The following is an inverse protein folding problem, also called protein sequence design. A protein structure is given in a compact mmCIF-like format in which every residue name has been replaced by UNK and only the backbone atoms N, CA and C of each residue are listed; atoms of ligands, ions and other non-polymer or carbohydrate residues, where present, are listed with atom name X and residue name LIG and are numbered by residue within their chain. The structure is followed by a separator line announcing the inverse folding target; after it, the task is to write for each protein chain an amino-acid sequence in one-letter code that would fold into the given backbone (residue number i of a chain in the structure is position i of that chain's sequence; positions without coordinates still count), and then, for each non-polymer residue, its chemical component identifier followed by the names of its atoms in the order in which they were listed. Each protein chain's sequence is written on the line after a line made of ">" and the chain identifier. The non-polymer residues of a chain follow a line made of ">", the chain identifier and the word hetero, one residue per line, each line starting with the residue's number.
data_IF_686790611730
#
_entry.id   IF_686790611730
#
_cell.length_a   1.000
_cell.length_b   1.000
_cell.length_c   1.000
_cell.angle_alpha   90.00
_cell.angle_beta   90.00
_cell.angle_gamma   90.00
#
_symmetry.space_group_name_H-M   'P 1'
#
loop_
_entity.id
_entity.type
_entity.pdbx_description
1 polymer ?
#
# COMPACT_ATOMS: atom_id res chain seq x y z
N UNK A 1 39.21 -9.57 50.92
CA UNK A 1 39.21 -8.57 49.97
C UNK A 1 37.96 -8.91 48.77
N UNK A 2 37.18 -8.07 49.05
CA UNK A 2 35.41 -8.93 47.78
C UNK A 2 35.81 -7.30 47.19
N UNK A 3 35.59 -8.04 46.29
CA UNK A 3 35.21 -6.95 44.73
C UNK A 3 34.69 -7.72 43.55
N UNK A 4 33.87 -8.08 42.77
CA UNK A 4 33.13 -6.91 42.45
C UNK A 4 31.72 -7.46 42.72
N UNK A 5 30.74 -6.24 43.10
CA UNK A 5 29.41 -5.70 42.43
C UNK A 5 29.30 -5.39 41.48
N UNK A 6 27.50 -5.42 40.89
CA UNK A 6 27.36 -5.27 39.20
C UNK A 6 26.80 -5.68 38.61
N UNK A 7 25.48 -6.87 39.72
CA UNK A 7 24.39 -7.24 38.64
C UNK A 7 23.15 -5.30 38.70
N UNK A 8 22.79 -5.37 37.77
CA UNK A 8 22.02 -4.09 37.86
C UNK A 8 20.98 -4.53 36.86
N UNK A 9 19.37 -4.20 36.87
CA UNK A 9 18.61 -4.95 36.88
C UNK A 9 17.54 -5.23 35.80
N UNK A 10 16.97 -6.85 35.31
CA UNK A 10 16.04 -6.75 34.45
C UNK A 10 14.70 -6.06 34.65
N UNK A 11 14.84 -5.08 33.50
CA UNK A 11 13.54 -4.46 33.27
C UNK A 11 13.15 -3.91 31.89
N UNK A 12 12.31 -3.87 31.11
CA UNK A 12 10.83 -4.33 31.20
C UNK A 12 10.64 -4.79 30.06
N UNK A 13 9.78 -5.97 30.18
CA UNK A 13 8.69 -6.19 29.60
C UNK A 13 7.65 -4.58 29.00
N UNK A 14 7.83 -4.98 27.53
CA UNK A 14 6.51 -4.15 26.69
C UNK A 14 6.59 -4.69 25.55
N UNK A 15 5.42 -5.25 25.35
CA UNK A 15 5.40 -5.72 23.79
C UNK A 15 4.74 -5.50 22.66
N UNK A 16 6.23 -5.52 21.90
CA UNK A 16 6.65 -5.35 20.79
C UNK A 16 7.56 -5.86 19.82
N UNK A 17 8.06 -7.02 20.54
CA UNK A 17 9.98 -7.50 19.61
C UNK A 17 9.07 -8.61 18.90
N UNK A 18 8.18 -8.96 18.39
CA UNK A 18 8.36 -10.33 17.29
C UNK A 18 8.64 -9.44 16.36
N UNK A 19 8.61 -8.24 15.59
CA UNK A 19 8.49 -8.14 13.81
C UNK A 19 10.06 -7.38 13.81
N UNK A 20 10.80 -7.35 14.76
CA UNK A 20 12.22 -7.07 14.68
C UNK A 20 12.68 -8.32 14.63
N UNK A 21 12.44 -9.47 14.53
CA UNK A 21 13.02 -10.36 14.47
C UNK A 21 13.10 -10.77 13.18
N UNK A 22 12.21 -10.89 12.56
CA UNK A 22 11.91 -11.30 10.74
C UNK A 22 12.53 -10.27 10.26
N UNK A 23 13.06 -9.12 10.18
CA UNK A 23 13.69 -8.39 9.57
C UNK A 23 15.49 -8.62 9.45
N UNK A 24 15.73 -8.89 10.57
CA UNK A 24 17.31 -9.89 11.01
C UNK A 24 17.51 -10.82 11.18
N UNK A 25 16.26 -11.67 10.57
CA UNK A 25 16.35 -13.03 10.48
C UNK A 25 17.37 -13.64 8.82
N UNK A 26 18.07 -14.47 8.51
CA UNK A 26 18.66 -14.79 7.44
C UNK A 26 17.35 -14.89 6.75
N UNK A 27 17.71 -14.72 5.30
CA UNK A 27 16.44 -15.05 4.49
C UNK A 27 16.55 -16.86 4.20
N UNK A 28 17.15 -17.33 4.38
CA UNK A 28 17.51 -18.95 3.98
C UNK A 28 16.90 -19.61 5.25
N UNK A 29 17.37 -19.09 6.59
CA UNK A 29 16.72 -19.63 7.52
C UNK A 29 14.89 -19.71 7.75
N UNK A 30 14.38 -18.63 6.97
CA UNK A 30 12.86 -18.56 7.24
C UNK A 30 12.27 -19.73 6.14
N UNK A 31 12.91 -20.27 5.55
CA UNK A 31 12.03 -21.22 4.39
C UNK A 31 12.96 -22.89 4.45
N UNK A 32 13.66 -22.47 5.61
CA UNK A 32 14.31 -24.46 5.95
C UNK A 32 13.48 -25.46 6.04
N UNK A 33 11.93 -24.62 6.37
CA UNK A 33 11.29 -25.67 7.20
C UNK A 33 9.79 -26.26 6.19
N UNK A 34 10.37 -25.88 5.17
CA UNK A 34 9.46 -25.58 4.06
C UNK A 34 7.84 -25.52 4.20
N UNK A 35 7.42 -24.02 5.03
CA UNK A 35 6.49 -23.68 5.52
C UNK A 35 5.91 -22.59 4.88
N UNK A 36 5.11 -22.72 4.50
CA UNK A 36 4.31 -21.24 3.82
C UNK A 36 4.79 -20.08 4.24
N UNK A 37 4.31 -19.90 5.89
CA UNK A 37 4.67 -18.95 6.29
C UNK A 37 6.02 -18.24 6.12
N UNK A 38 6.95 -19.12 6.34
CA UNK A 38 8.03 -18.68 5.89
C UNK A 38 8.73 -17.95 4.52
N UNK A 39 7.99 -18.45 4.11
CA UNK A 39 8.11 -18.13 2.35
C UNK A 39 7.55 -16.18 2.26
N UNK A 40 6.27 -16.60 2.63
CA UNK A 40 5.93 -15.11 3.08
C UNK A 40 6.45 -14.18 3.88
N UNK A 41 7.23 -14.27 4.91
CA UNK A 41 7.74 -13.65 5.44
C UNK A 41 9.54 -13.02 5.11
N UNK A 42 9.89 -13.99 4.25
CA UNK A 42 10.82 -13.34 3.13
C UNK A 42 10.29 -12.45 2.12
N UNK A 43 9.16 -13.20 1.46
CA UNK A 43 8.83 -11.53 0.98
C UNK A 43 8.48 -10.07 1.60
N UNK A 44 7.93 -10.62 2.61
CA UNK A 44 7.67 -9.08 3.70
C UNK A 44 9.00 -8.30 4.21
N UNK A 45 9.91 -9.37 4.37
CA UNK A 45 11.44 -8.91 4.36
C UNK A 45 11.77 -7.22 3.40
N UNK A 46 11.85 -7.52 1.83
CA UNK A 46 11.65 -7.04 1.29
C UNK A 46 11.14 -5.85 0.91
N UNK A 47 9.75 -5.66 1.64
CA UNK A 47 8.92 -4.53 1.66
C UNK A 47 9.51 -2.78 1.56
N UNK A 48 10.64 -3.12 2.56
CA UNK A 48 11.33 -1.42 2.47
C UNK A 48 12.02 -1.13 1.29
N UNK A 49 12.80 -2.60 0.66
CA UNK A 49 14.26 -2.56 -0.07
C UNK A 49 13.38 -1.35 -0.92
N UNK A 50 14.87 -0.55 -1.59
CA UNK A 50 15.33 0.67 -2.56
C UNK A 50 15.00 0.40 -3.83
N UNK A 51 14.42 -1.00 -4.16
CA UNK A 51 14.59 -1.10 -5.67
C UNK A 51 13.49 -2.76 -5.26
N UNK A 52 12.66 -2.85 -6.73
CA UNK A 52 12.12 -4.07 -6.53
C UNK A 52 12.70 -5.55 -6.48
N UNK A 53 14.01 -5.33 -7.39
CA UNK A 53 14.62 -6.81 -7.44
C UNK A 53 14.92 -7.78 -6.32
N UNK A 54 14.87 -7.27 -5.23
CA UNK A 54 15.38 -8.51 -3.92
C UNK A 54 13.93 -9.00 -3.73
N UNK A 55 12.87 -8.05 -3.69
CA UNK A 55 11.43 -8.53 -3.66
C UNK A 55 10.58 -8.90 -4.85
N UNK A 56 11.30 -8.64 -6.05
CA UNK A 56 10.27 -9.51 -6.76
C UNK A 56 11.45 -10.91 -7.05
N UNK A 57 12.60 -11.28 -6.72
CA UNK A 57 13.07 -12.87 -6.72
C UNK A 57 12.48 -13.32 -5.16
N UNK A 58 12.40 -12.96 -4.14
CA UNK A 58 11.65 -13.51 -3.03
C UNK A 58 10.55 -13.55 -3.02
N UNK A 59 9.06 -12.99 -4.24
CA UNK A 59 7.80 -13.17 -4.61
C UNK A 59 7.77 -14.17 -5.51
N UNK A 60 8.87 -14.23 -6.39
CA UNK A 60 9.10 -15.31 -7.46
C UNK A 60 8.93 -16.48 -6.81
N UNK A 61 9.86 -17.07 -5.99
CA UNK A 61 10.23 -18.12 -5.42
C UNK A 61 9.26 -18.65 -3.97
N UNK A 62 8.43 -17.06 -3.39
CA UNK A 62 7.79 -17.76 -3.00
C UNK A 62 6.40 -18.34 -3.68
N UNK A 63 5.86 -17.52 -4.72
CA UNK A 63 4.89 -18.37 -5.40
C UNK A 63 5.19 -19.46 -6.54
N UNK A 64 6.39 -19.89 -7.05
CA UNK A 64 6.76 -21.53 -6.94
C UNK A 64 6.41 -22.61 -5.99
N UNK A 65 6.86 -21.84 -4.85
CA UNK A 65 6.77 -22.60 -3.56
C UNK A 65 4.80 -23.45 -3.35
N UNK A 66 3.82 -21.84 -3.38
CA UNK A 66 2.45 -22.20 -3.85
C UNK A 66 2.14 -22.64 -4.68
N UNK A 67 2.58 -22.64 -5.86
CA UNK A 67 2.19 -24.19 -7.00
C UNK A 67 3.34 -25.41 -6.84
N UNK A 68 3.58 -25.96 -5.77
CA UNK A 68 4.05 -27.30 -4.92
C UNK A 68 2.94 -27.63 -4.04
N UNK A 69 2.15 -26.58 -3.50
CA UNK A 69 0.79 -27.13 -2.38
C UNK A 69 0.25 -28.34 -2.94
N UNK A 70 -0.56 -28.85 -1.98
CA UNK A 70 -1.30 -29.92 -2.84
C UNK A 70 -2.61 -29.59 -2.63
N UNK A 71 -3.78 -29.40 -3.58
CA UNK A 71 -4.94 -29.05 -3.68
C UNK A 71 -5.80 -29.26 -2.28
N UNK A 72 -5.61 -29.69 -1.35
CA UNK A 72 -6.10 -29.83 0.28
C UNK A 72 -5.80 -28.30 0.82
N UNK A 73 -4.48 -27.67 0.66
CA UNK A 73 -4.42 -26.29 0.57
C UNK A 73 -4.46 -25.13 -0.08
N UNK A 74 -5.60 -25.64 -0.82
CA UNK A 74 -6.41 -24.25 -1.55
C UNK A 74 -6.63 -23.25 -0.82
N UNK A 75 -6.95 -23.11 0.08
CA UNK A 75 -7.25 -21.96 1.15
C UNK A 75 -6.33 -21.49 1.57
N UNK A 76 -5.03 -22.37 2.09
CA UNK A 76 -3.82 -21.37 2.39
C UNK A 76 -3.17 -20.60 1.26
N UNK A 77 -3.76 -21.59 0.24
CA UNK A 77 -2.98 -20.40 -1.27
C UNK A 77 -3.41 -19.14 -1.78
N UNK A 78 -5.48 -19.28 -1.44
CA UNK A 78 -5.90 -18.53 -2.01
C UNK A 78 -5.76 -16.98 -0.66
N UNK A 79 -5.37 -17.51 0.42
CA UNK A 79 -4.91 -16.64 1.30
C UNK A 79 -3.59 -15.46 1.30
N UNK A 80 -2.72 -16.72 0.84
CA UNK A 80 -1.32 -16.07 0.68
C UNK A 80 -1.14 -15.40 -0.62
N UNK A 81 -2.27 -15.91 -1.67
CA UNK A 81 -2.38 -15.03 -2.97
C UNK A 81 -2.56 -13.69 -2.51
N UNK A 82 -3.88 -13.08 -1.73
CA UNK A 82 -4.38 -12.66 -1.17
C UNK A 82 -3.43 -11.65 -0.54
N UNK A 83 -2.56 -11.88 0.87
CA UNK A 83 -1.31 -11.37 1.33
C UNK A 83 -0.61 -10.96 0.52
N UNK A 84 0.17 -11.56 0.24
CA UNK A 84 1.04 -10.88 -0.96
C UNK A 84 0.52 -9.90 -2.04
N UNK A 85 -0.74 -9.58 -2.38
CA UNK A 85 -1.46 -8.88 -3.11
C UNK A 85 -1.43 -7.15 -2.21
N UNK A 86 -2.14 -7.61 -1.36
CA UNK A 86 -2.27 -6.76 -0.78
C UNK A 86 -0.50 -5.95 0.52
N UNK A 87 -0.33 -6.74 0.32
CA UNK A 87 1.90 -6.29 0.58
C UNK A 87 2.08 -5.37 -0.52
N UNK A 88 2.23 -5.75 -1.45
CA UNK A 88 2.31 -5.33 -3.01
C UNK A 88 1.67 -3.30 -2.76
N UNK A 89 0.13 -3.96 -3.20
CA UNK A 89 -0.35 -3.04 -3.19
C UNK A 89 0.04 -1.58 -2.39
N UNK A 90 0.23 -2.07 -0.81
CA UNK A 90 -0.13 -1.08 0.64
C UNK A 90 1.75 -0.54 0.60
N UNK A 91 2.85 -1.68 0.33
CA UNK A 91 4.11 -1.41 0.30
C UNK A 91 4.95 -0.51 -0.58
N UNK A 92 4.66 -0.90 -2.29
CA UNK A 92 5.60 -1.08 -3.49
C UNK A 92 4.72 0.09 -3.60
N UNK A 93 5.45 1.36 -4.19
CA UNK A 93 5.58 2.08 -5.28
C UNK A 93 4.30 2.21 -6.83
N UNK A 94 3.76 2.96 -6.90
CA UNK A 94 2.96 2.03 -8.66
C UNK A 94 3.79 1.93 -9.80
N UNK A 95 4.94 2.45 -9.66
CA UNK A 95 5.51 2.20 -11.17
C UNK A 95 6.50 0.69 -11.17
N UNK A 96 6.00 0.36 -9.89
CA UNK A 96 6.80 -1.03 -9.49
C UNK A 96 5.23 -2.28 -9.26
N UNK A 97 4.18 -1.65 -9.09
CA UNK A 97 2.90 -2.38 -8.58
C UNK A 97 2.89 -3.38 -9.72
N UNK A 98 2.40 -2.36 -10.90
CA UNK A 98 2.04 -3.21 -12.07
C UNK A 98 2.99 -4.95 -12.79
N UNK A 99 3.96 -4.34 -12.30
CA UNK A 99 4.82 -5.61 -13.04
C UNK A 99 4.66 -6.88 -11.86
N UNK A 100 4.79 -6.58 -10.31
CA UNK A 100 4.66 -7.59 -9.60
C UNK A 100 3.37 -8.13 -8.85
N UNK A 101 1.82 -7.23 -9.63
CA UNK A 101 0.55 -7.46 -9.48
C UNK A 101 0.23 -8.53 -10.57
N UNK A 102 0.75 -8.60 -11.97
CA UNK A 102 0.97 -9.50 -13.00
C UNK A 102 1.50 -10.36 -13.00
N UNK A 103 2.92 -10.85 -11.95
CA UNK A 103 3.09 -11.92 -11.49
C UNK A 103 2.13 -12.44 -10.77
N UNK A 104 1.82 -11.98 -9.56
CA UNK A 104 1.10 -12.65 -8.58
C UNK A 104 -0.50 -13.09 -9.36
N UNK A 105 -1.13 -12.55 -10.71
CA UNK A 105 -2.29 -13.12 -10.91
C UNK A 105 -1.96 -14.21 -12.32
N UNK A 106 -0.42 -14.45 -12.21
CA UNK A 106 -0.06 -15.25 -13.38
C UNK A 106 -0.30 -17.41 -12.39
N UNK A 107 0.07 -16.82 -11.15
CA UNK A 107 -0.16 -17.94 -10.32
C UNK A 107 -1.26 -18.51 -9.47
N UNK A 108 -2.54 -17.77 -10.09
CA UNK A 108 -3.57 -17.92 -9.47
C UNK A 108 -4.52 -18.04 -10.73
N UNK A 109 -5.51 -19.64 -10.61
CA UNK A 109 -6.97 -19.30 -11.78
C UNK A 109 -8.11 -19.36 -10.84
N UNK A 110 -8.09 -18.35 -9.83
CA UNK A 110 -9.08 -18.81 -9.26
C UNK A 110 -9.58 -17.02 -9.22
N UNK A 111 -11.07 -17.36 -9.88
CA UNK A 111 -11.71 -16.24 -10.13
C UNK A 111 -12.52 -14.72 -8.95
N UNK A 112 -12.35 -15.40 -7.73
CA UNK A 112 -12.64 -14.83 -6.68
C UNK A 112 -11.49 -13.45 -6.07
N UNK A 113 -10.38 -14.66 -6.26
CA UNK A 113 -9.03 -13.79 -5.90
C UNK A 113 -8.88 -12.86 -7.08
N UNK A 114 -8.84 -13.44 -8.17
CA UNK A 114 -8.24 -12.34 -9.65
C UNK A 114 -9.67 -11.07 -9.76
N UNK A 115 -10.54 -11.21 -9.07
CA UNK A 115 -11.73 -9.95 -8.87
C UNK A 115 -11.31 -9.26 -7.97
N UNK A 116 -10.77 -9.84 -6.63
CA UNK A 116 -10.09 -8.79 -5.44
C UNK A 116 -9.67 -7.95 -6.18
N UNK A 117 -8.33 -8.77 -6.96
CA UNK A 117 -7.36 -8.09 -7.02
C UNK A 117 -7.61 -7.16 -8.70
N UNK A 118 -8.50 -6.99 -9.01
CA UNK A 118 -8.93 -5.98 -10.28
C UNK A 118 -9.38 -5.01 -9.41
N UNK A 119 -10.87 -5.21 -8.54
CA UNK A 119 -11.45 -4.07 -8.22
C UNK A 119 -10.62 -3.26 -7.14
N UNK A 120 -9.34 -4.01 -6.41
CA UNK A 120 -8.45 -2.90 -5.87
C UNK A 120 -7.86 -2.45 -6.23
N UNK A 121 -7.12 -2.62 -7.77
CA UNK A 121 -6.41 -1.72 -8.16
C UNK A 121 -6.86 -0.76 -9.26
N UNK A 122 -8.85 -1.24 -9.83
CA UNK A 122 -9.67 -0.07 -9.87
C UNK A 122 -9.77 0.79 -8.72
N UNK A 123 -9.63 0.38 -7.65
CA UNK A 123 -9.77 1.62 -6.11
C UNK A 123 -8.83 2.35 -6.58
N UNK A 124 -7.36 1.84 -6.77
CA UNK A 124 -6.18 2.76 -6.45
C UNK A 124 -6.37 3.88 -7.92
N UNK A 125 -6.44 3.28 -8.97
CA UNK A 125 -6.29 4.49 -10.24
C UNK A 125 -8.05 5.40 -9.83
N UNK A 126 -8.90 4.90 -9.07
CA UNK A 126 -9.58 6.01 -8.96
C UNK A 126 -9.41 7.24 -7.99
N UNK A 127 -8.86 6.43 -7.39
CA UNK A 127 -7.92 7.37 -5.83
C UNK A 127 -7.20 8.40 -6.35
N UNK A 128 -5.98 7.75 -7.27
CA UNK A 128 -4.67 8.81 -8.07
C UNK A 128 -5.52 9.54 -8.97
N UNK A 129 -6.51 9.51 -9.62
CA UNK A 129 -7.51 10.60 -10.27
C UNK A 129 -8.08 11.38 -9.77
N UNK A 130 -8.76 11.04 -8.22
CA UNK A 130 -9.10 12.16 -7.25
C UNK A 130 -7.63 12.65 -6.81
N UNK A 131 -7.40 12.25 -6.25
CA UNK A 131 -6.03 13.07 -5.76
C UNK A 131 -5.43 14.22 -6.97
N UNK A 132 -4.92 14.13 -8.10
CA UNK A 132 -4.25 14.40 -9.29
C UNK A 132 -5.39 15.52 -9.70
N UNK A 133 -6.77 15.07 -9.55
CA UNK A 133 -8.20 15.94 -9.65
C UNK A 133 -8.28 17.44 -8.43
N UNK A 134 -7.78 16.96 -7.46
CA UNK A 134 -7.80 18.39 -5.73
C UNK A 134 -6.63 19.00 -6.10
N UNK A 135 -5.54 18.46 -6.54
CA UNK A 135 -4.08 18.79 -6.85
C UNK A 135 -4.25 20.10 -7.73
N UNK A 136 -4.63 19.29 -9.31
CA UNK A 136 -5.20 20.55 -10.06
C UNK A 136 -5.87 21.18 -9.69
N UNK A 137 -7.05 21.53 -8.95
CA UNK A 137 -8.28 22.66 -8.44
C UNK A 137 -7.69 23.11 -7.48
N UNK A 138 -6.63 22.80 -6.45
CA UNK A 138 -6.05 23.80 -5.53
C UNK A 138 -4.69 24.97 -6.78
N UNK A 139 -4.44 24.19 -7.46
CA UNK A 139 -3.34 24.94 -8.17
C UNK A 139 -3.77 25.96 -8.81
N UNK A 140 -5.03 25.73 -9.97
CA UNK A 140 -5.88 26.62 -10.48
C UNK A 140 -6.07 28.02 -9.47
N UNK A 141 -6.74 27.31 -8.84
CA UNK A 141 -7.23 28.39 -7.78
C UNK A 141 -6.21 29.42 -7.24
N UNK A 142 -5.09 28.57 -6.61
CA UNK A 142 -4.12 29.30 -6.36
C UNK A 142 -3.62 30.31 -7.24
N UNK A 143 -3.55 30.28 -8.70
CA UNK A 143 -2.58 30.82 -9.75
C UNK A 143 -4.01 32.32 -9.80
N UNK A 144 -5.51 31.92 -9.85
CA UNK A 144 -6.12 32.93 -9.96
C UNK A 144 -6.30 33.63 -8.52
N UNK A 145 -6.47 33.36 -8.12
CA UNK A 145 -6.64 34.04 -6.54
C UNK A 145 -5.36 34.17 -5.33
N UNK A 146 -4.38 34.25 -5.98
CA UNK A 146 -3.01 33.96 -5.24
C UNK A 146 -3.00 35.09 -3.74
N UNK A 147 -3.87 35.99 -3.56
CA UNK A 147 -4.05 36.62 -2.02
C UNK A 147 -4.98 35.97 -1.52
N UNK A 148 -5.67 34.70 -1.29
CA UNK A 148 -6.96 34.15 -1.14
C UNK A 148 -5.45 32.76 -0.16
N UNK A 149 -6.10 31.95 0.49
CA UNK A 149 -5.86 30.98 1.14
C UNK A 149 -6.70 30.03 1.10
N UNK A 150 -6.11 29.33 -0.46
CA UNK A 150 -6.60 28.18 -0.92
C UNK A 150 -6.76 26.73 -0.47
N UNK A 151 -5.49 26.40 0.26
CA UNK A 151 -5.22 25.65 0.74
C UNK A 151 -5.77 24.78 2.05
N UNK A 152 -6.74 25.64 3.07
CA UNK A 152 -7.87 25.82 3.45
C UNK A 152 -8.67 24.91 2.81
N UNK A 153 -9.34 24.84 1.34
CA UNK A 153 -10.47 23.57 0.69
C UNK A 153 -10.01 22.52 0.39
N UNK A 154 -8.66 22.47 0.43
CA UNK A 154 -7.92 20.94 0.18
C UNK A 154 -8.60 20.41 1.02
N UNK A 155 -8.82 19.79 2.38
CA UNK A 155 -9.61 19.15 3.47
C UNK A 155 -11.06 18.58 2.81
N UNK A 156 -11.97 19.47 2.63
CA UNK A 156 -12.94 19.78 1.78
C UNK A 156 -13.32 19.19 0.54
N UNK A 157 -12.67 19.40 -0.24
CA UNK A 157 -12.17 18.98 -1.48
C UNK A 157 -12.09 16.96 -1.62
N UNK A 158 -10.75 16.80 -0.50
CA UNK A 158 -10.69 15.08 -0.37
C UNK A 158 -12.19 14.54 0.54
N UNK A 159 -12.99 15.51 1.01
CA UNK A 159 -14.10 14.90 1.20
C UNK A 159 -15.23 14.75 0.29
N UNK A 160 -15.02 14.66 -0.86
CA UNK A 160 -16.22 15.15 -2.03
C UNK A 160 -15.35 13.52 -2.61
N UNK A 161 -16.26 12.75 -2.15
CA UNK A 161 -16.26 10.99 -2.65
C UNK A 161 -16.35 10.56 -4.31
N UNK A 162 -17.10 11.40 -4.53
CA UNK A 162 -17.60 11.14 -5.99
C UNK A 162 -16.50 11.56 -7.35
N UNK A 163 -15.66 10.97 -8.00
CA UNK A 163 -15.03 11.45 -8.85
C UNK A 163 -15.44 12.68 -10.06
N UNK A 164 -16.83 12.61 -10.32
CA UNK A 164 -16.97 13.00 -11.24
C UNK A 164 -17.80 14.47 -10.91
N UNK A 165 -18.30 14.38 -9.40
CA UNK A 165 -18.66 15.69 -8.90
C UNK A 165 -16.70 16.21 -8.69
N UNK A 166 -15.89 15.33 -8.21
CA UNK A 166 -14.75 16.49 -8.63
C UNK A 166 -14.31 17.11 -9.68
N UNK A 167 -14.12 16.79 -10.85
CA UNK A 167 -14.20 16.70 -12.16
C UNK A 167 -14.37 18.17 -12.59
N UNK A 168 -16.01 18.27 -11.99
CA UNK A 168 -17.16 19.09 -12.39
C UNK A 168 -16.24 20.21 -11.61
N UNK A 169 -16.02 20.04 -10.35
CA UNK A 169 -15.39 21.45 -9.16
C UNK A 169 -13.98 21.87 -9.76
N UNK A 170 -13.30 20.82 -10.33
CA UNK A 170 -12.30 21.54 -11.23
C UNK A 170 -12.29 22.61 -12.62
N UNK A 171 -13.68 22.23 -13.30
CA UNK A 171 -13.84 22.91 -14.65
C UNK A 171 -14.15 24.07 -13.74
N UNK A 172 -15.11 24.26 -12.57
CA UNK A 172 -15.80 25.09 -12.05
C UNK A 172 -14.73 26.58 -11.36
N UNK A 173 -13.53 25.68 -11.18
CA UNK A 173 -12.49 26.58 -10.50
C UNK A 173 -11.68 27.05 -11.50
N UNK A 174 -11.61 27.26 -12.70
CA UNK A 174 -11.13 27.90 -13.63
C UNK A 174 -12.27 29.12 -14.40
N UNK A 175 -13.58 28.46 -13.65
CA UNK A 175 -14.70 29.62 -14.44
C UNK A 175 -15.57 30.57 -13.59
N UNK A 176 -15.00 30.40 -12.47
CA UNK A 176 -15.83 30.79 -11.04
C UNK A 176 -15.50 32.59 -10.82
N UNK A 177 -15.85 33.65 -10.53
CA UNK A 177 -15.37 35.04 -10.37
C UNK A 177 -14.65 35.17 -9.01
N UNK A 178 -14.52 34.20 -7.97
CA UNK A 178 -14.15 34.74 -6.58
C UNK A 178 -13.99 33.35 -6.23
N UNK A 179 -13.01 33.31 -4.70
CA UNK A 179 -12.94 31.78 -4.21
C UNK A 179 -14.53 31.92 -3.74
N UNK A 180 -14.68 32.73 -3.46
CA UNK A 180 -16.17 32.64 -2.31
C UNK A 180 -17.40 32.01 -3.44
N UNK A 181 -17.18 32.58 -4.46
CA UNK A 181 -18.26 31.72 -5.36
C UNK A 181 -18.40 30.03 -5.42
N UNK A 182 -16.59 29.76 -5.62
CA UNK A 182 -16.31 28.42 -5.60
C UNK A 182 -16.74 27.49 -4.58
N UNK A 183 -16.48 28.54 -3.00
CA UNK A 183 -16.94 27.81 -1.68
C UNK A 183 -18.28 27.27 -1.99
N UNK A 184 -19.03 28.32 -2.46
CA UNK A 184 -20.82 28.26 -2.57
C UNK A 184 -20.89 27.03 -3.81
N UNK A 185 -20.33 26.64 -4.70
CA UNK A 185 -20.18 25.76 -5.48
C UNK A 185 -19.69 24.14 -4.83
N UNK A 186 -18.77 24.50 -4.16
CA UNK A 186 -18.22 23.08 -2.67
C UNK A 186 -19.70 22.42 -1.94
N UNK A 187 -20.35 23.68 -1.33
CA UNK A 187 -21.40 23.45 -0.46
C UNK A 187 -22.57 22.94 -1.28
N UNK A 188 -22.66 22.81 -2.28
CA UNK A 188 -23.76 22.71 -3.31
C UNK A 188 -23.94 21.00 -3.78
#
# INVERSE_FOLDING_TARGET
>A
MIQRSGISPIKARDGCSEFFGVKETDPEALTETDHLLGWLLRVLQQEDASDAGGLSEALQAALRYLDTLPAAESVQHKNAILYLYHLILFRRPETEREGLIQLIQSHTTDMEVRNIIMTGAEALIEQGARETTIENTVAILTARFPQADVNTLKPVLEGVTDLDRLKALNLQASLVSSLRAFQHELEG
#
